data_IF_706343536154
#
_entry.id   IF_706343536154
#
_cell.length_a   1.000
_cell.length_b   1.000
_cell.length_c   1.000
_cell.angle_alpha   90.00
_cell.angle_beta   90.00
_cell.angle_gamma   90.00
#
_symmetry.space_group_name_H-M   'P 1'
#
loop_
_entity.id
_entity.type
_entity.pdbx_description
1 polymer ?
#
# COMPACT_ATOMS: atom_id res chain seq x y z
N UNK A 1 -3.31 23.58 0.09
CA UNK A 1 -1.84 23.54 0.85
C UNK A 1 -0.98 22.08 -0.01
N UNK A 2 -1.91 21.41 -1.05
CA UNK A 2 -0.53 20.43 -1.98
C UNK A 2 -0.27 21.11 -2.91
N UNK A 3 -0.55 22.78 -3.23
CA UNK A 3 0.18 23.52 -4.85
C UNK A 3 1.45 23.72 -3.85
N UNK A 4 1.75 24.54 -2.62
CA UNK A 4 2.90 24.72 -1.98
C UNK A 4 3.84 23.30 -2.14
N UNK A 5 3.37 22.06 -1.69
CA UNK A 5 4.21 20.81 -1.83
C UNK A 5 4.74 20.59 -3.14
N UNK A 6 3.67 20.80 -4.37
CA UNK A 6 4.21 20.99 -5.36
C UNK A 6 5.22 21.93 -5.84
N UNK A 7 4.86 23.07 -5.47
CA UNK A 7 5.79 24.29 -5.83
C UNK A 7 7.15 24.11 -5.36
N UNK A 8 7.22 23.15 -3.64
CA UNK A 8 8.51 22.80 -3.24
C UNK A 8 8.94 21.40 -3.72
N UNK A 9 8.54 21.32 -4.70
CA UNK A 9 8.86 19.41 -6.04
C UNK A 9 9.22 18.44 -4.77
N UNK A 10 8.05 18.40 -3.61
CA UNK A 10 7.47 17.81 -2.97
C UNK A 10 6.33 16.31 -2.88
N UNK A 11 5.56 17.10 -4.17
CA UNK A 11 4.74 16.70 -4.94
C UNK A 11 4.68 16.89 -6.53
N UNK A 12 4.82 15.74 -7.27
CA UNK A 12 5.15 16.12 -8.86
C UNK A 12 3.45 16.40 -9.23
N UNK A 13 3.55 17.68 -10.56
CA UNK A 13 2.93 17.85 -11.20
C UNK A 13 1.13 16.69 -10.87
N UNK A 14 1.94 15.63 -11.79
CA UNK A 14 0.96 14.50 -12.32
C UNK A 14 0.26 13.84 -10.76
N UNK A 15 1.18 14.30 -10.11
CA UNK A 15 0.92 13.45 -8.53
C UNK A 15 -0.86 14.54 -7.97
N UNK A 16 -0.18 15.96 -8.28
CA UNK A 16 -1.17 16.63 -8.04
C UNK A 16 -2.48 16.48 -8.51
N UNK A 17 -2.46 16.67 -9.78
CA UNK A 17 -3.99 15.89 -10.68
C UNK A 17 -4.36 14.71 -10.09
N UNK A 18 -3.40 13.77 -9.64
CA UNK A 18 -4.36 12.59 -9.45
C UNK A 18 -4.69 12.35 -8.08
N UNK A 19 -4.46 13.22 -7.34
CA UNK A 19 -4.46 13.71 -6.21
C UNK A 19 -6.29 14.71 -6.35
N UNK A 20 -6.00 15.23 -6.96
CA UNK A 20 -8.11 16.34 -7.12
C UNK A 20 -8.49 15.67 -8.13
N UNK A 21 -8.54 14.22 -8.48
CA UNK A 21 -9.56 13.40 -9.26
C UNK A 21 -9.74 12.40 -8.50
N UNK A 22 -9.17 12.15 -7.33
CA UNK A 22 -9.54 11.25 -5.78
C UNK A 22 -9.93 11.61 -5.16
N UNK A 23 -9.52 12.78 -4.62
CA UNK A 23 -10.22 13.40 -3.26
C UNK A 23 -11.68 14.08 -3.24
N UNK A 24 -12.08 13.69 -2.11
CA UNK A 24 -13.12 13.96 -1.82
C UNK A 24 -14.39 13.37 -3.01
N UNK A 25 -14.05 12.68 -3.23
CA UNK A 25 -14.75 11.77 -4.75
C UNK A 25 -15.67 10.90 -3.98
N UNK A 26 -17.00 10.53 -4.29
CA UNK A 26 -17.71 9.31 -4.05
C UNK A 26 -16.89 7.98 -4.25
N UNK A 27 -17.31 7.10 -3.38
CA UNK A 27 -16.61 5.82 -3.55
C UNK A 27 -16.31 5.40 -4.92
N UNK A 28 -17.24 5.05 -5.53
CA UNK A 28 -17.85 4.42 -6.93
C UNK A 28 -16.57 5.07 -7.88
N UNK A 29 -16.53 6.66 -8.03
CA UNK A 29 -15.65 7.22 -8.89
C UNK A 29 -14.35 6.99 -8.41
N UNK A 30 -14.23 6.69 -6.50
CA UNK A 30 -12.48 6.53 -6.52
C UNK A 30 -12.56 5.06 -6.80
N UNK A 31 -13.22 3.97 -6.88
CA UNK A 31 -12.89 2.52 -7.49
C UNK A 31 -12.77 2.96 -8.98
N UNK A 32 -13.31 3.14 -9.88
CA UNK A 32 -13.16 3.45 -11.16
C UNK A 32 -11.41 4.12 -11.45
N UNK A 33 -10.87 4.90 -10.31
CA UNK A 33 -9.61 4.97 -11.15
C UNK A 33 -8.88 4.47 -10.31
N UNK A 34 -9.14 3.60 -9.66
CA UNK A 34 -8.15 2.27 -9.15
C UNK A 34 -8.10 0.95 -9.95
N UNK A 35 -9.39 1.14 -10.44
CA UNK A 35 -9.44 -0.04 -11.66
C UNK A 35 -8.67 -0.03 -12.77
N UNK A 36 -8.77 1.62 -12.88
CA UNK A 36 -7.87 2.14 -14.05
C UNK A 36 -6.44 2.46 -14.22
N UNK A 37 -5.91 2.31 -12.89
CA UNK A 37 -4.78 3.42 -12.73
C UNK A 37 -3.95 3.24 -11.34
N UNK A 38 -4.76 1.96 -10.17
CA UNK A 38 -4.28 2.07 -8.84
C UNK A 38 -3.16 1.87 -8.58
N UNK A 39 -2.01 1.38 -9.16
CA UNK A 39 -0.27 1.41 -9.32
C UNK A 39 0.26 3.01 -8.99
N UNK A 40 -0.47 3.64 -9.75
CA UNK A 40 -0.17 5.37 -9.72
C UNK A 40 -0.45 5.77 -8.20
N UNK A 41 -1.75 5.29 -8.04
CA UNK A 41 -2.55 6.12 -7.00
C UNK A 41 -1.64 5.71 -5.79
N UNK A 42 -1.12 4.89 -5.61
CA UNK A 42 -0.13 3.99 -4.33
C UNK A 42 1.37 4.53 -4.75
N UNK A 43 1.62 4.58 -6.04
CA UNK A 43 3.07 5.79 -6.07
C UNK A 43 2.94 7.27 -5.20
N UNK A 44 1.74 7.50 -5.67
CA UNK A 44 1.62 9.09 -5.34
C UNK A 44 1.18 9.02 -3.62
N UNK A 45 0.65 8.28 -2.37
CA UNK A 45 0.30 8.03 -1.25
C UNK A 45 1.09 7.67 -0.92
N UNK A 46 2.41 6.65 -1.54
CA UNK A 46 3.59 6.15 -0.33
C UNK A 46 4.73 7.27 -0.80
N UNK A 47 4.93 8.04 -1.84
CA UNK A 47 5.48 9.45 -2.28
C UNK A 47 5.48 10.05 -1.41
N UNK A 48 3.89 10.90 -1.33
CA UNK A 48 3.40 11.99 -0.23
C UNK A 48 3.98 11.60 1.37
N UNK A 49 3.91 10.17 1.80
CA UNK A 49 4.00 9.59 2.88
C UNK A 49 5.60 9.41 3.60
N UNK A 50 6.42 9.65 2.32
CA UNK A 50 7.96 9.42 2.51
C UNK A 50 8.72 10.92 2.36
N UNK A 51 7.83 11.84 1.91
CA UNK A 51 8.73 12.99 1.29
C UNK A 51 7.81 14.15 2.30
N UNK A 52 6.85 13.97 3.04
CA UNK A 52 6.65 15.69 3.15
C UNK A 52 6.12 14.50 4.92
N UNK A 53 6.60 15.07 6.05
CA UNK A 53 6.18 14.71 7.55
C UNK A 53 5.53 15.96 8.44
N UNK A 54 4.70 16.90 7.63
CA UNK A 54 3.77 17.57 8.24
C UNK A 54 2.29 16.85 8.38
N UNK A 55 2.21 16.73 9.82
CA UNK A 55 1.28 15.74 10.72
C UNK A 55 0.02 15.65 10.13
N UNK A 56 -0.87 16.40 9.99
CA UNK A 56 -1.66 16.81 9.54
C UNK A 56 -1.98 16.53 7.86
N UNK A 57 -1.07 16.65 7.13
CA UNK A 57 -1.25 15.90 6.04
C UNK A 57 -0.97 14.26 6.01
N UNK A 58 0.24 13.95 6.85
CA UNK A 58 -0.03 12.44 6.84
C UNK A 58 -0.74 11.68 7.77
N UNK A 59 -1.52 12.02 8.14
CA UNK A 59 -2.83 11.66 9.35
C UNK A 59 -3.93 11.81 8.22
N UNK A 60 -3.99 13.01 6.91
CA UNK A 60 -5.15 12.76 5.77
C UNK A 60 -4.51 12.02 4.87
N UNK A 61 -3.12 11.44 4.49
CA UNK A 61 -3.04 10.84 3.47
C UNK A 61 -3.00 9.18 3.98
N UNK A 62 -3.15 9.01 5.40
CA UNK A 62 -3.16 7.31 5.99
C UNK A 62 -4.72 7.59 5.99
N UNK A 63 -5.43 8.61 6.48
CA UNK A 63 -7.15 8.47 5.88
C UNK A 63 -7.40 8.13 4.75
N UNK A 64 -6.77 8.59 3.51
CA UNK A 64 -7.24 8.17 2.76
C UNK A 64 -6.86 6.87 1.71
N UNK A 65 -5.74 6.03 2.42
CA UNK A 65 -5.23 4.77 1.87
C UNK A 65 -6.10 4.15 2.89
N UNK A 66 -6.55 4.03 4.34
CA UNK A 66 -7.13 3.37 5.05
C UNK A 66 -8.27 3.22 4.63
N UNK A 67 -9.04 4.18 4.23
CA UNK A 67 -10.43 4.56 3.55
C UNK A 67 -10.62 3.42 2.18
N UNK A 68 -9.88 3.58 1.69
CA UNK A 68 -9.30 2.66 0.01
C UNK A 68 -9.34 1.61 0.29
N UNK A 69 -8.65 0.99 1.14
CA UNK A 69 -8.62 -0.34 1.55
C UNK A 69 -9.96 -0.99 2.56
N UNK A 70 -10.00 0.14 3.42
CA UNK A 70 -11.48 -0.40 3.96
C UNK A 70 -12.60 -0.49 3.38
N UNK A 71 -12.76 -0.23 2.34
CA UNK A 71 -13.59 -0.67 1.22
C UNK A 71 -13.94 -1.45 0.31
N UNK A 72 -12.32 -2.02 0.10
CA UNK A 72 -12.09 -2.94 -0.37
C UNK A 72 -10.70 -3.41 -0.40
N UNK A 73 -10.35 -4.74 0.56
CA UNK A 73 -9.51 -5.24 0.90
C UNK A 73 -8.37 -5.82 0.03
N UNK A 74 -9.26 -6.23 -1.29
CA UNK A 74 -8.22 -6.89 -2.05
C UNK A 74 -7.35 -5.59 -3.18
N UNK A 75 -7.91 -4.34 -2.69
CA UNK A 75 -7.09 -3.24 -3.32
C UNK A 75 -5.36 -3.32 -2.66
N UNK A 76 -5.82 -3.98 -1.58
CA UNK A 76 -3.80 -4.25 -0.82
C UNK A 76 -2.66 -4.62 -2.21
N UNK A 77 -3.39 -5.36 -3.27
CA UNK A 77 -2.79 -6.02 -3.95
C UNK A 77 -1.87 -4.92 -4.99
N UNK A 78 -2.50 -3.89 -5.11
CA UNK A 78 -2.30 -2.74 -5.94
C UNK A 78 -0.84 -2.23 -5.49
N UNK A 79 -0.39 -2.66 -4.16
CA UNK A 79 0.95 -2.48 -2.79
C UNK A 79 1.94 -3.03 -3.96
N UNK A 80 1.99 -4.60 -4.51
CA UNK A 80 2.28 -5.59 -4.85
C UNK A 80 2.87 -5.32 -6.24
N UNK A 81 2.20 -4.68 -7.07
CA UNK A 81 2.38 -4.09 -8.70
C UNK A 81 3.68 -4.49 -9.05
N UNK A 82 4.09 -4.41 -10.47
CA UNK A 82 5.65 -4.39 -10.87
C UNK A 82 5.88 -3.30 -10.80
N UNK A 83 5.19 -2.69 -11.14
CA UNK A 83 5.47 -1.22 -11.55
C UNK A 83 5.85 -0.26 -10.40
N UNK A 84 6.05 -0.91 -9.34
CA UNK A 84 6.35 -0.45 -8.22
C UNK A 84 7.21 -1.18 -7.71
N UNK A 85 7.76 -2.17 -8.46
CA UNK A 85 9.28 -3.08 -7.51
C UNK A 85 10.14 -1.95 -7.78
N UNK A 86 10.78 -0.41 -7.89
CA UNK A 86 11.81 0.13 -7.19
C UNK A 86 11.05 1.13 -6.57
N UNK A 87 10.17 0.87 -5.79
CA UNK A 87 9.81 1.45 -4.83
C UNK A 87 9.18 0.50 -3.27
N UNK A 88 10.18 1.13 -2.19
CA UNK A 88 9.56 0.19 -0.91
C UNK A 88 8.41 1.19 -0.14
N UNK A 89 7.27 0.06 -0.87
CA UNK A 89 5.75 0.31 -0.51
C UNK A 89 5.61 0.31 0.85
N UNK A 90 6.51 -0.05 1.94
CA UNK A 90 6.53 -0.42 2.98
C UNK A 90 7.05 0.49 4.42
N UNK A 91 7.90 0.78 3.83
CA UNK A 91 9.81 2.29 4.07
C UNK A 91 8.25 3.23 5.26
N UNK A 92 7.72 3.30 4.57
CA UNK A 92 6.55 4.86 5.06
C UNK A 92 5.80 4.18 6.52
N UNK A 93 5.75 3.19 5.96
CA UNK A 93 4.06 2.90 7.37
C UNK A 93 5.33 2.40 8.60
N UNK A 94 6.35 1.62 8.47
CA UNK A 94 7.33 1.30 9.34
C UNK A 94 7.85 2.03 10.18
N UNK A 95 8.27 3.38 9.34
CA UNK A 95 8.66 4.31 10.10
C UNK A 95 8.00 5.39 11.06
N UNK A 96 6.36 5.41 10.50
CA UNK A 96 5.35 5.90 10.71
C UNK A 96 4.78 5.05 12.14
N UNK A 97 5.09 4.05 12.34
CA UNK A 97 4.82 3.25 13.40
C UNK A 97 5.78 3.45 14.49
N UNK A 98 7.09 3.63 14.26
CA UNK A 98 8.21 4.35 15.28
C UNK A 98 8.15 5.53 15.96
N UNK A 99 7.48 6.85 14.64
CA UNK A 99 7.67 8.14 15.14
C UNK A 99 5.93 9.06 14.93
N UNK A 100 5.07 8.00 14.74
CA UNK A 100 4.10 8.71 14.82
C UNK A 100 3.06 9.15 15.72
N UNK A 101 2.17 9.81 16.07
CA UNK A 101 1.12 9.94 17.21
C UNK A 101 0.20 8.69 17.03
N UNK A 102 -0.46 8.34 17.79
CA UNK A 102 -1.81 7.27 18.15
C UNK A 102 -2.36 7.05 17.03
N UNK A 103 -2.94 8.13 16.14
CA UNK A 103 -3.59 7.71 14.97
C UNK A 103 -2.71 7.55 13.92
N UNK A 104 -1.99 8.15 13.42
CA UNK A 104 -0.60 7.55 12.75
C UNK A 104 -0.40 6.17 12.54
N UNK A 105 0.13 5.94 14.10
CA UNK A 105 0.59 4.29 14.43
C UNK A 105 -1.23 3.26 13.92
N UNK A 106 -1.73 3.84 14.57
CA UNK A 106 -3.35 2.66 14.25
C UNK A 106 -3.02 2.52 12.93
N UNK A 107 -3.29 3.70 11.55
CA UNK A 107 -3.82 3.32 10.49
C UNK A 107 -3.05 2.82 9.73
N UNK A 108 -1.15 3.00 10.19
CA UNK A 108 -0.28 2.54 9.89
C UNK A 108 0.05 0.71 9.74
N UNK A 109 -0.74 1.03 11.34
CA UNK A 109 -0.49 -0.51 11.27
C UNK A 109 -1.09 -1.36 10.97
N UNK A 110 -2.73 -0.52 10.66
CA UNK A 110 -3.61 -1.72 10.25
C UNK A 110 -3.54 -1.75 8.55
N UNK A 111 -3.13 -0.85 8.11
CA UNK A 111 -2.48 -0.66 6.38
C UNK A 111 -1.25 -1.67 6.18
N UNK A 112 -0.65 -1.76 6.93
CA UNK A 112 0.81 -3.00 6.96
C UNK A 112 -0.36 -4.13 6.97
N UNK A 113 -0.67 -4.20 8.05
CA UNK A 113 -1.23 -6.17 8.04
C UNK A 113 -2.16 -6.27 6.24
N UNK A 114 -2.95 -5.34 6.58
CA UNK A 114 -3.28 -5.52 4.62
C UNK A 114 -2.72 -5.79 3.43
N UNK A 115 -1.24 -5.36 3.61
CA UNK A 115 -0.76 -5.59 2.45
C UNK A 115 0.23 -6.35 2.54
N UNK A 116 0.45 -7.16 3.99
CA UNK A 116 1.54 -7.80 4.47
C UNK A 116 0.58 -9.23 4.10
N UNK A 117 -0.65 -8.73 4.42
CA UNK A 117 -1.84 -10.41 3.72
C UNK A 117 -1.92 -10.85 2.29
N UNK A 118 -1.93 -9.35 1.44
CA UNK A 118 -2.30 -9.53 0.46
C UNK A 118 -0.98 -9.90 -0.70
N UNK A 119 0.09 -10.62 0.11
CA UNK A 119 1.48 -10.59 -0.72
C UNK A 119 1.10 -11.99 -1.21
N UNK A 120 1.32 -11.69 -2.74
CA UNK A 120 1.36 -12.80 -3.89
C UNK A 120 2.30 -14.09 -3.00
N UNK A 121 1.62 -15.18 -3.32
CA UNK A 121 1.99 -16.82 -2.96
C UNK A 121 3.38 -17.22 -4.32
N UNK A 122 4.16 -17.14 -3.60
CA UNK A 122 5.01 -17.95 -4.42
C UNK A 122 5.00 -18.98 -5.55
N UNK A 123 4.24 -18.70 -6.29
CA UNK A 123 3.31 -19.78 -6.89
C UNK A 123 2.78 -19.28 -8.78
N UNK A 124 2.01 -17.83 -8.55
CA UNK A 124 1.85 -18.23 -9.94
C UNK A 124 2.65 -17.57 -11.12
N UNK A 125 3.77 -17.75 -11.00
CA UNK A 125 5.24 -17.62 -12.10
C UNK A 125 5.37 -18.67 -13.01
N UNK A 126 4.84 -19.16 -14.22
CA UNK A 126 5.36 -19.85 -15.10
C UNK A 126 5.50 -21.58 -14.66
N UNK A 127 4.19 -22.35 -15.03
CA UNK A 127 4.82 -23.39 -15.78
C UNK A 127 4.27 -23.63 -17.34
N UNK A 128 5.50 -22.79 -18.06
CA UNK A 128 5.23 -23.87 -19.17
C UNK A 128 5.73 -24.96 -18.74
N UNK A 129 4.79 -26.01 -19.26
CA UNK A 129 5.20 -27.66 -19.68
C UNK A 129 6.41 -28.41 -18.73
N UNK A 130 6.08 -29.28 -18.21
CA UNK A 130 7.00 -30.35 -17.57
C UNK A 130 6.85 -30.81 -16.43
N UNK A 131 5.91 -31.90 -16.05
CA UNK A 131 5.70 -33.15 -15.61
C UNK A 131 5.69 -32.81 -13.81
N UNK A 132 4.32 -32.99 -13.24
CA UNK A 132 4.12 -32.73 -11.79
C UNK A 132 5.34 -33.35 -10.89
N UNK A 133 5.98 -32.08 -10.00
CA UNK A 133 6.44 -32.18 -8.87
C UNK A 133 5.72 -31.79 -7.43
N UNK A 134 5.05 -32.69 -7.55
CA UNK A 134 4.02 -32.27 -5.80
C UNK A 134 5.02 -31.61 -4.78
N UNK A 135 5.80 -30.63 -4.43
CA UNK A 135 5.67 -29.77 -3.33
C UNK A 135 4.78 -29.10 -2.82
N UNK A 136 4.04 -29.85 -2.27
CA UNK A 136 3.38 -29.17 -1.15
C UNK A 136 4.25 -28.34 -0.03
N UNK A 137 4.31 -27.34 -0.05
CA UNK A 137 5.02 -26.12 1.02
C UNK A 137 4.24 -26.57 2.17
N UNK A 138 4.64 -27.39 2.55
CA UNK A 138 3.77 -27.32 4.13
C UNK A 138 3.74 -26.43 4.94
N UNK A 139 2.81 -25.51 5.19
CA UNK A 139 2.61 -24.20 6.37
C UNK A 139 3.21 -24.87 7.66
N UNK A 140 4.38 -23.84 8.43
CA UNK A 140 4.51 -24.14 9.69
C UNK A 140 3.22 -24.66 10.35
N UNK A 141 2.96 -25.28 11.03
CA UNK A 141 2.08 -25.15 12.19
C UNK A 141 2.39 -24.70 13.12
N UNK A 142 1.50 -23.82 13.79
CA UNK A 142 1.61 -23.31 15.44
C UNK A 142 2.62 -24.45 16.32
N UNK A 143 1.92 -26.24 16.19
CA UNK A 143 2.19 -26.97 16.71
C UNK A 143 3.99 -27.51 16.55
N UNK A 144 4.78 -26.94 15.19
CA UNK A 144 5.88 -27.70 14.72
C UNK A 144 6.60 -26.38 15.35
N UNK A 145 6.26 -24.86 15.49
CA UNK A 145 7.09 -23.73 16.51
C UNK A 145 7.31 -24.41 18.08
N UNK A 146 5.94 -24.48 18.59
CA UNK A 146 6.22 -25.20 20.11
C UNK A 146 7.01 -25.92 20.41
N UNK A 147 6.99 -26.99 19.22
CA UNK A 147 8.11 -28.07 19.42
C UNK A 147 9.33 -28.05 19.43
N UNK A 148 9.73 -26.20 18.78
CA UNK A 148 10.82 -26.14 18.87
C UNK A 148 11.94 -25.35 20.04
N UNK A 149 11.07 -25.21 21.34
CA UNK A 149 11.22 -24.40 22.39
C UNK A 149 11.07 -25.61 23.41
#
# INVERSE_FOLDING_TARGET
PWETYMTTKLISATGLQHLRRYDKKPESARAQLLDEDGPAYVHLFVSILRDIFKEETVEYVLALIYEMLSENPTRARLFHDKSLAHEDTYEPFLRLLWKGNWFIQEKSCKILAWIIRARPKSGDGVIANGEASGSKKQITTLHDVLKGL
#
